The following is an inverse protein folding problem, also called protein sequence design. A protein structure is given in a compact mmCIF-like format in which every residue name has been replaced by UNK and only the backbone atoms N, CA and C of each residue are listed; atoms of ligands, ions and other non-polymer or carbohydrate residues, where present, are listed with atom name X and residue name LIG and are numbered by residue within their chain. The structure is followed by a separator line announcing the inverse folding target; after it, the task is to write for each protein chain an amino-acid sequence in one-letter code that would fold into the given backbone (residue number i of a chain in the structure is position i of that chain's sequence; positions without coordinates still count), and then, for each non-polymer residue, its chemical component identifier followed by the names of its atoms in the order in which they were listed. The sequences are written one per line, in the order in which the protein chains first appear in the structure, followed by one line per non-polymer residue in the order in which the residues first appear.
data_IF_054847134980
#
_entry.id   IF_054847134980
#
_cell.length_a   1.000
_cell.length_b   1.000
_cell.length_c   1.000
_cell.angle_alpha   90.00
_cell.angle_beta   90.00
_cell.angle_gamma   90.00
#
_symmetry.space_group_name_H-M   'P 1'
#
loop_
_entity.id
_entity.type
_entity.pdbx_description
1 polymer ?
#
# COMPACT_ATOMS: atom_id res chain seq x y z
N UNK A 1 6.03 -10.40 -10.11
CA UNK A 1 6.69 -9.28 -10.60
C UNK A 1 6.90 -8.88 -12.11
N UNK A 2 8.12 -10.30 -12.33
CA UNK A 2 8.22 -9.98 -13.83
C UNK A 2 6.92 -9.92 -14.81
N UNK A 3 6.09 -10.37 -14.31
CA UNK A 3 4.76 -10.75 -15.69
C UNK A 3 3.67 -9.63 -14.86
N UNK A 4 3.57 -8.71 -13.97
CA UNK A 4 2.80 -7.71 -13.74
C UNK A 4 3.54 -6.62 -13.78
N UNK A 5 4.91 -6.32 -14.24
CA UNK A 5 5.68 -4.62 -14.69
C UNK A 5 5.12 -4.37 -13.65
N UNK A 6 5.63 -4.61 -11.93
CA UNK A 6 5.43 -3.61 -10.67
C UNK A 6 7.11 -3.61 -10.68
N UNK A 7 7.25 -2.18 -10.58
CA UNK A 7 8.63 -1.61 -10.42
C UNK A 7 8.56 -0.63 -9.23
N UNK A 8 7.61 -0.35 -8.18
CA UNK A 8 7.51 0.29 -7.34
C UNK A 8 6.72 -0.70 -5.91
N UNK A 9 7.47 -0.84 -4.82
CA UNK A 9 6.77 -1.52 -3.74
C UNK A 9 6.78 -0.83 -2.53
N UNK A 10 5.69 -0.36 -1.41
CA UNK A 10 5.00 0.21 -0.45
C UNK A 10 5.12 -1.35 0.36
N UNK A 11 5.82 -1.07 1.03
CA UNK A 11 6.02 -2.55 2.67
C UNK A 11 5.79 -1.68 3.58
N UNK A 12 4.50 -2.60 4.44
CA UNK A 12 3.83 -2.47 5.16
C UNK A 12 4.09 -3.19 6.81
N UNK A 13 5.29 -3.23 6.61
CA UNK A 13 5.70 -4.23 7.61
C UNK A 13 7.29 -3.91 8.41
N UNK A 14 7.60 -4.28 9.56
CA UNK A 14 8.47 -4.56 10.50
C UNK A 14 9.45 -5.58 9.49
N UNK A 15 8.87 -6.39 9.39
CA UNK A 15 9.71 -7.87 9.23
C UNK A 15 9.95 -8.14 7.89
N UNK A 16 8.65 -8.10 7.13
CA UNK A 16 9.09 -8.38 5.40
C UNK A 16 10.32 -7.25 4.25
N UNK A 17 11.29 -8.11 4.21
CA UNK A 17 12.27 -7.26 3.77
C UNK A 17 12.12 -6.94 2.01
N UNK A 18 13.37 -6.03 1.98
CA UNK A 18 12.65 -5.23 0.39
C UNK A 18 13.40 -6.29 -0.63
N UNK A 19 12.95 -6.49 -1.50
CA UNK A 19 13.14 -7.33 -2.85
C UNK A 19 14.65 -6.88 -3.14
N UNK A 20 15.51 -7.64 -3.90
CA UNK A 20 16.60 -7.20 -4.21
C UNK A 20 16.64 -6.52 -6.12
N UNK A 21 15.63 -6.88 -6.43
CA UNK A 21 15.81 -6.50 -7.44
C UNK A 21 14.49 -5.32 -7.23
N UNK A 22 14.57 -4.73 -6.73
CA UNK A 22 13.79 -3.15 -6.20
C UNK A 22 15.15 -2.16 -5.77
N UNK A 23 14.94 -1.08 -6.80
CA UNK A 23 16.07 -0.02 -6.50
C UNK A 23 15.23 0.88 -5.41
N UNK A 24 16.40 1.14 -4.45
CA UNK A 24 16.23 1.97 -2.99
C UNK A 24 14.59 3.20 -3.68
N UNK A 25 15.39 3.56 -4.27
CA UNK A 25 14.30 4.99 -5.06
C UNK A 25 12.73 5.09 -5.21
N UNK A 26 12.77 3.36 -5.33
CA UNK A 26 11.46 2.90 -6.06
C UNK A 26 10.52 1.75 -4.80
N UNK A 27 11.69 2.10 -3.83
CA UNK A 27 10.62 1.50 -2.03
C UNK A 27 10.82 2.23 -0.73
N UNK A 28 9.79 2.09 -0.39
CA UNK A 28 9.13 2.54 0.92
C UNK A 28 8.37 1.39 1.69
N UNK A 29 9.42 1.90 3.16
CA UNK A 29 9.00 0.92 4.64
C UNK A 29 7.94 2.01 5.20
N UNK A 30 6.72 1.20 5.73
CA UNK A 30 6.04 1.80 6.45
C UNK A 30 6.02 0.80 7.55
N UNK A 31 7.05 0.91 8.73
CA UNK A 31 7.73 0.40 9.76
C UNK A 31 6.26 0.02 11.02
N UNK A 32 5.51 -0.81 10.75
CA UNK A 32 4.09 -0.77 11.02
C UNK A 32 3.38 -2.66 11.36
N UNK A 33 3.37 -2.73 13.05
CA UNK A 33 2.80 -4.10 13.33
C UNK A 33 1.31 -4.27 13.08
N UNK A 34 0.81 -5.46 13.34
CA UNK A 34 -0.28 -5.63 13.04
C UNK A 34 -0.92 -5.89 14.49
N UNK A 35 -1.62 -4.75 15.16
CA UNK A 35 -1.99 -4.58 16.68
C UNK A 35 -3.00 -3.37 16.78
N UNK A 36 -3.84 -3.57 17.97
CA UNK A 36 -4.83 -2.61 18.09
C UNK A 36 -4.36 -0.95 18.30
N UNK A 37 -2.89 -0.82 19.04
CA UNK A 37 -2.00 -0.42 19.28
C UNK A 37 -1.31 0.60 18.52
N UNK A 38 -1.19 0.17 17.22
CA UNK A 38 -0.48 0.73 16.17
C UNK A 38 -0.65 2.11 15.88
N UNK A 39 -0.05 3.15 15.19
CA UNK A 39 -0.62 4.50 14.43
C UNK A 39 -0.02 4.05 12.96
N UNK A 40 -1.20 3.93 12.20
CA UNK A 40 -1.32 4.25 11.18
C UNK A 40 -1.40 5.22 10.14
N UNK A 41 -2.25 6.28 10.83
CA UNK A 41 -2.43 7.00 10.15
C UNK A 41 -1.88 8.18 9.61
N UNK A 42 -0.43 8.80 10.80
CA UNK A 42 0.30 9.78 10.31
C UNK A 42 1.40 9.27 8.83
N UNK A 43 1.16 7.93 8.29
CA UNK A 43 1.77 7.72 7.50
C UNK A 43 0.84 7.78 5.89
N UNK A 44 -0.35 7.98 6.11
CA UNK A 44 -1.17 7.86 5.38
C UNK A 44 -0.74 8.85 3.95
N UNK A 45 -0.67 10.00 4.65
CA UNK A 45 0.15 11.22 3.50
C UNK A 45 1.11 10.74 2.28
N UNK A 46 1.98 10.23 3.34
CA UNK A 46 3.33 10.30 2.52
C UNK A 46 3.19 8.58 1.93
N UNK A 47 2.57 7.73 2.18
CA UNK A 47 2.42 6.50 1.09
C UNK A 47 1.19 6.87 0.14
N UNK A 48 0.46 7.97 0.05
CA UNK A 48 -0.42 8.26 -0.93
C UNK A 48 0.48 8.97 -2.07
N UNK A 49 1.63 9.48 -1.34
CA UNK A 49 2.31 10.43 -2.24
C UNK A 49 3.52 9.74 -3.28
N UNK A 50 3.46 8.48 -2.58
CA UNK A 50 4.97 7.77 -2.79
C UNK A 50 3.52 6.61 -3.88
N UNK A 51 2.55 6.18 -3.78
CA UNK A 51 1.68 5.83 -4.68
C UNK A 51 1.67 6.66 -6.39
N UNK A 52 1.35 7.65 -5.69
CA UNK A 52 1.02 8.67 -7.09
C UNK A 52 2.78 9.02 -8.04
N UNK A 53 3.51 9.04 -6.98
CA UNK A 53 4.41 9.56 -7.88
C UNK A 53 4.75 8.12 -8.86
N UNK A 54 4.60 6.65 -8.71
CA UNK A 54 4.52 5.97 -9.53
C UNK A 54 4.06 5.65 -10.70
N UNK A 55 2.72 6.19 -10.45
CA UNK A 55 1.43 6.59 -10.99
C UNK A 55 1.48 7.39 -11.98
N UNK A 56 2.30 8.97 -11.66
CA UNK A 56 2.57 9.48 -12.65
C UNK A 56 3.60 9.40 -13.62
N UNK A 57 4.80 8.47 -13.00
CA UNK A 57 5.86 7.98 -13.86
C UNK A 57 5.32 6.95 -14.55
N UNK A 58 4.01 6.29 -14.89
CA UNK A 58 3.27 4.91 -15.31
C UNK A 58 3.81 3.94 -15.14
N UNK A 59 3.93 3.66 -13.87
CA UNK A 59 4.64 2.64 -12.94
C UNK A 59 3.65 1.99 -12.03
N UNK A 60 3.66 0.87 -11.66
CA UNK A 60 3.27 -0.28 -11.10
C UNK A 60 3.21 -0.10 -9.60
N UNK A 61 2.65 -0.25 -8.41
CA UNK A 61 3.45 -0.37 -7.39
C UNK A 61 2.49 -1.44 -6.20
N UNK A 62 2.99 -2.33 -6.02
CA UNK A 62 2.81 -2.99 -4.79
C UNK A 62 2.70 -2.80 -3.72
N UNK A 63 1.40 -2.59 -2.63
CA UNK A 63 1.36 -2.06 -1.37
C UNK A 63 1.15 -3.73 -0.96
N UNK A 64 2.14 -4.24 -0.02
CA UNK A 64 2.09 -5.44 0.88
C UNK A 64 2.12 -5.28 2.46
N UNK A 65 1.80 -6.43 2.59
CA UNK A 65 1.94 -6.03 4.31
C UNK A 65 2.70 -7.88 4.35
N UNK A 66 2.80 -8.15 5.97
CA UNK A 66 2.88 -10.06 5.75
C UNK A 66 1.45 -10.43 5.09
N UNK A 67 0.91 -10.89 5.05
CA UNK A 67 -0.50 -11.20 4.88
C UNK A 67 -1.50 -10.98 3.56
N UNK A 68 -1.35 -9.30 3.66
CA UNK A 68 -2.09 -8.62 2.85
C UNK A 68 -3.38 -8.87 3.14
N UNK A 69 -4.14 -8.81 4.38
CA UNK A 69 -5.20 -8.53 5.13
C UNK A 69 -5.48 -7.13 5.92
N UNK A 70 -4.52 -6.63 6.63
CA UNK A 70 -4.90 -5.67 7.75
C UNK A 70 -4.04 -4.25 6.98
N UNK A 71 -2.90 -4.39 7.49
CA UNK A 71 -2.07 -2.92 7.31
C UNK A 71 -2.21 -2.58 5.79
N UNK A 72 -1.38 -3.34 4.77
CA UNK A 72 -1.30 -3.15 3.70
C UNK A 72 -2.79 -2.71 2.72
N UNK A 73 -4.11 -3.59 3.52
CA UNK A 73 -5.84 -3.15 3.15
C UNK A 73 -6.27 -2.29 3.07
N UNK A 74 -5.34 -1.42 4.46
CA UNK A 74 -5.98 0.03 4.76
C UNK A 74 -5.43 0.82 4.41
N UNK A 75 -3.88 0.89 3.70
CA UNK A 75 -3.32 2.08 2.72
C UNK A 75 -4.31 1.74 1.41
N UNK A 76 -4.23 0.73 0.75
CA UNK A 76 -4.97 0.55 0.06
C UNK A 76 -6.41 1.23 -0.02
N UNK A 77 -7.08 1.17 0.85
CA UNK A 77 -8.59 1.61 1.32
C UNK A 77 -8.48 3.24 1.20
N UNK A 78 -7.05 3.34 2.25
CA UNK A 78 -6.80 5.44 2.39
C UNK A 78 -7.05 5.83 1.20
N UNK A 79 -5.71 4.93 0.19
CA UNK A 79 -5.78 5.63 -1.19
C UNK A 79 -6.85 6.24 -2.38
N UNK A 80 -7.84 4.80 -2.00
CA UNK A 80 -9.05 4.98 -2.60
C UNK A 80 -10.00 5.91 -2.37
N UNK A 81 -9.92 5.81 -0.89
CA UNK A 81 -11.17 7.42 -0.14
C UNK A 81 -10.18 8.56 -0.62
N UNK A 82 -9.09 8.87 -0.94
CA UNK A 82 -8.72 10.07 -1.15
C UNK A 82 -8.62 10.40 -2.63
N UNK A 83 -8.21 9.27 -3.79
CA UNK A 83 -8.37 9.27 -5.26
C UNK A 83 -9.84 9.53 -5.40
N UNK A 84 -10.54 8.89 -5.52
CA UNK A 84 -12.12 8.58 -5.97
C UNK A 84 -13.20 9.63 -5.32
N UNK A 85 -12.61 10.07 -4.03
CA UNK A 85 -13.28 10.98 -3.00
C UNK A 85 -14.75 9.65 -2.27
N UNK A 86 -14.81 8.59 -2.11
CA UNK A 86 -15.65 7.70 -1.86
C UNK A 86 -15.27 7.67 -0.07
N UNK A 87 -16.25 7.53 0.84
CA UNK A 87 -16.69 7.24 2.09
C UNK A 87 -15.75 6.16 2.48
N UNK A 88 -15.32 6.02 4.05
CA UNK A 88 -14.81 5.12 4.34
C UNK A 88 -15.39 3.78 4.02
N UNK A 89 -16.79 3.50 3.81
CA UNK A 89 -17.28 2.28 3.68
C UNK A 89 -17.54 1.49 2.26
N UNK A 90 -17.54 2.94 1.54
CA UNK A 90 -17.54 2.51 -0.36
C UNK A 90 -16.31 1.86 -0.57
N UNK A 91 -15.10 2.76 0.43
CA UNK A 91 -13.94 2.33 -0.37
C UNK A 91 -13.47 1.04 -0.15
N UNK A 92 -13.58 0.56 1.58
CA UNK A 92 -13.95 -0.63 2.39
C UNK A 92 -14.85 -1.42 1.31
N UNK A 93 -15.53 -1.26 0.81
CA UNK A 93 -16.21 -2.38 -0.02
C UNK A 93 -15.74 -2.86 -1.57
N UNK A 94 -14.94 -1.47 -2.11
CA UNK A 94 -14.38 -1.20 -3.37
C UNK A 94 -13.25 -2.49 -3.69
N UNK A 95 -12.33 -2.15 -2.34
CA UNK A 95 -11.12 -2.82 -1.75
C UNK A 95 -11.47 -4.29 -1.81
N UNK A 96 -12.85 -4.81 -0.92
CA UNK A 96 -13.43 -5.97 -0.58
C UNK A 96 -13.44 -6.99 -1.53
N UNK A 97 -14.13 -6.37 -2.49
CA UNK A 97 -14.56 -7.03 -3.67
C UNK A 97 -13.97 -7.16 -4.93
N UNK A 98 -12.64 -6.93 -4.71
CA UNK A 98 -11.03 -7.25 -5.18
C UNK A 98 -10.05 -7.83 -4.58
N UNK A 99 -10.87 -8.04 -3.63
CA UNK A 99 -9.68 -8.99 -2.63
C UNK A 99 -10.37 -9.63 -1.39
N UNK A 100 -11.56 -10.41 -1.53
CA UNK A 100 -12.35 -10.72 -0.30
C UNK A 100 -11.71 -11.74 0.73
N UNK A 101 -10.61 -11.87 0.46
CA UNK A 101 -9.78 -12.53 2.10
C UNK A 101 -10.09 -11.81 2.96
#
# INVERSE_FOLDING_TARGET
MAQSSITYVLNASNTCPKPDFICESHFMRVPVNDNYCEKLLPWLDETNGFIDKAKVSNCRVIVHCLAGISRSATIAIAYIMKTMGLSSDDAYRFVKDRRPS
#
